data_IF_091700267651
#
_entry.id   IF_091700267651
#
_cell.length_a   1.000
_cell.length_b   1.000
_cell.length_c   1.000
_cell.angle_alpha   90.00
_cell.angle_beta   90.00
_cell.angle_gamma   90.00
#
_symmetry.space_group_name_H-M   'P 1'
#
loop_
_entity.id
_entity.type
_entity.pdbx_description
1 polymer ?
#
# COMPACT_ATOMS: atom_id res chain seq x y z
N UNK A 1 -20.24 -15.54 -0.11
CA UNK A 1 -20.11 -15.15 1.46
C UNK A 1 -19.93 -13.48 1.77
N UNK A 2 -19.42 -12.80 1.15
CA UNK A 2 -19.21 -11.69 1.96
C UNK A 2 -20.92 -10.66 2.02
N UNK A 3 -20.74 -10.68 0.51
CA UNK A 3 -22.21 -10.07 0.77
C UNK A 3 -23.67 -10.56 1.86
N UNK A 4 -23.91 -12.10 1.53
CA UNK A 4 -24.69 -12.21 2.63
C UNK A 4 -24.46 -11.78 4.23
N UNK A 5 -22.94 -11.88 4.34
CA UNK A 5 -22.18 -11.26 5.90
C UNK A 5 -22.61 -9.72 5.52
N UNK A 6 -22.84 -8.93 4.80
CA UNK A 6 -22.92 -7.48 5.10
C UNK A 6 -24.29 -7.54 5.30
N UNK A 7 -25.14 -7.85 4.31
CA UNK A 7 -26.59 -8.04 4.81
C UNK A 7 -26.92 -8.55 6.44
N UNK A 8 -26.34 -9.27 6.76
CA UNK A 8 -26.60 -9.62 7.98
C UNK A 8 -26.48 -8.71 8.86
N UNK A 9 -25.79 -8.04 8.67
CA UNK A 9 -24.87 -7.03 9.59
C UNK A 9 -25.68 -5.83 9.56
N UNK A 10 -26.21 -5.87 8.19
CA UNK A 10 -27.85 -4.45 8.64
C UNK A 10 -27.00 -3.55 7.46
N UNK A 11 -25.73 -3.58 7.00
CA UNK A 11 -24.79 -2.36 5.94
C UNK A 11 -26.02 -2.18 4.97
N UNK A 12 -26.17 -0.55 4.77
CA UNK A 12 -27.01 -0.14 3.53
C UNK A 12 -26.70 -0.83 2.27
N UNK A 13 -27.37 -0.45 1.35
CA UNK A 13 -27.37 -1.31 0.28
C UNK A 13 -26.18 -0.68 -0.53
N UNK A 14 -25.79 0.13 -0.63
CA UNK A 14 -24.32 0.87 -1.36
C UNK A 14 -23.22 0.24 -0.44
N UNK A 15 -23.25 -0.04 0.52
CA UNK A 15 -22.17 -0.65 1.21
C UNK A 15 -22.18 -2.51 0.23
N UNK A 16 -23.39 -2.98 0.92
CA UNK A 16 -23.70 -4.42 0.16
C UNK A 16 -23.04 -4.45 -1.78
N UNK A 17 -23.66 -3.45 -2.15
CA UNK A 17 -23.15 -3.67 -3.44
C UNK A 17 -22.30 -3.37 -3.69
N UNK A 18 -21.16 -2.34 -3.27
CA UNK A 18 -19.33 -2.60 -3.50
C UNK A 18 -18.95 -3.27 -2.74
N UNK A 19 -19.48 -3.92 -1.87
CA UNK A 19 -18.64 -5.60 -1.66
C UNK A 19 -19.20 -6.01 -2.50
N UNK A 20 -20.29 -6.80 -3.13
CA UNK A 20 -20.66 -7.40 -4.46
C UNK A 20 -19.87 -7.06 -5.28
N UNK A 21 -19.14 -5.94 -5.68
CA UNK A 21 -18.81 -5.97 -6.95
C UNK A 21 -17.08 -5.75 -6.92
N UNK A 22 -16.36 -6.01 -5.41
CA UNK A 22 -14.84 -5.29 -5.37
C UNK A 22 -14.11 -6.37 -6.06
N UNK A 23 -14.39 -7.43 -6.71
CA UNK A 23 -13.78 -8.23 -7.44
C UNK A 23 -13.92 -7.95 -9.20
N UNK A 24 -15.17 -6.76 -9.41
CA UNK A 24 -14.72 -5.85 -11.16
C UNK A 24 -13.61 -5.14 -11.08
N UNK A 25 -13.60 -4.77 -12.29
CA UNK A 25 -12.21 -3.95 -13.28
C UNK A 25 -12.80 -2.82 -13.77
N UNK A 26 -12.21 -1.70 -13.89
CA UNK A 26 -12.71 -0.59 -14.94
C UNK A 26 -12.82 -1.26 -16.54
N UNK A 27 -12.29 -2.31 -16.84
CA UNK A 27 -11.69 -2.33 -18.19
C UNK A 27 -12.51 -3.33 -18.77
N UNK A 28 -13.81 -4.31 -17.39
CA UNK A 28 -14.37 -5.12 -17.47
C UNK A 28 -13.80 -6.81 -17.63
N UNK A 29 -12.77 -6.93 -17.31
CA UNK A 29 -11.94 -8.10 -17.23
C UNK A 29 -12.46 -8.23 -15.74
N UNK A 30 -13.22 -7.82 -14.82
CA UNK A 30 -13.82 -8.56 -13.54
C UNK A 30 -14.44 -9.28 -13.89
N UNK A 31 -15.29 -9.46 -12.67
CA UNK A 31 -16.42 -10.77 -12.14
C UNK A 31 -16.97 -10.13 -10.88
N UNK A 32 -18.28 -10.47 -10.51
CA UNK A 32 -19.12 -12.03 -11.60
C UNK A 32 -19.77 -11.40 -12.96
N UNK A 33 -20.30 -9.68 -12.75
CA UNK A 33 -20.59 -9.49 -14.05
C UNK A 33 -20.20 -9.00 -15.16
N UNK A 34 -18.58 -8.60 -14.67
CA UNK A 34 -18.13 -8.22 -15.75
C UNK A 34 -18.30 -6.48 -16.06
N UNK A 35 -18.33 -5.66 -15.47
CA UNK A 35 -18.88 -3.94 -15.28
C UNK A 35 -17.67 -3.94 -15.36
N UNK A 36 -18.27 -2.71 -16.68
CA UNK A 36 -17.32 -1.69 -17.04
C UNK A 36 -17.26 -0.61 -15.81
N UNK A 37 -15.77 0.47 -16.09
CA UNK A 37 -16.01 1.24 -15.02
C UNK A 37 -16.78 2.66 -14.68
N UNK A 38 -17.99 2.57 -16.16
CA UNK A 38 -19.37 3.68 -16.20
C UNK A 38 -20.44 2.76 -15.38
N UNK A 39 -20.05 1.13 -15.21
CA UNK A 39 -21.70 1.06 -14.19
C UNK A 39 -20.99 0.46 -12.95
N UNK A 40 -19.60 0.90 -12.83
CA UNK A 40 -19.42 0.73 -11.43
C UNK A 40 -19.18 1.87 -10.54
N UNK A 41 -19.75 1.79 -9.45
CA UNK A 41 -20.12 3.29 -8.26
C UNK A 41 -18.57 3.33 -8.25
N UNK A 42 -17.98 4.61 -7.61
CA UNK A 42 -16.78 4.62 -7.00
C UNK A 42 -16.59 4.10 -5.99
N UNK A 43 -17.15 3.53 -4.67
CA UNK A 43 -16.90 2.58 -4.04
C UNK A 43 -16.25 1.06 -3.90
N UNK A 44 -17.89 0.78 -5.35
CA UNK A 44 -16.87 -0.70 -5.48
C UNK A 44 -15.33 -0.67 -6.60
N UNK A 45 -15.17 0.72 -6.60
CA UNK A 45 -13.52 1.26 -7.76
C UNK A 45 -12.49 1.07 -6.62
N UNK A 46 -13.10 1.94 -6.05
CA UNK A 46 -12.12 1.74 -4.49
C UNK A 46 -11.82 0.86 -3.65
N UNK A 47 -12.58 0.10 -3.64
CA UNK A 47 -12.39 -1.53 -2.58
C UNK A 47 -11.82 -2.39 -3.76
N UNK A 48 -12.11 -2.41 -5.33
CA UNK A 48 -11.04 -3.57 -6.22
C UNK A 48 -9.92 -3.04 -6.08
N UNK A 49 -9.69 -1.93 -5.89
CA UNK A 49 -8.16 -0.87 -5.86
C UNK A 49 -7.31 -1.57 -5.04
N UNK A 50 -7.87 -1.03 -3.28
CA UNK A 50 -7.04 -1.42 -2.25
C UNK A 50 -7.49 -3.28 -1.93
N UNK A 51 -8.27 -3.59 -2.12
CA UNK A 51 -8.34 -5.08 -2.21
C UNK A 51 -7.03 -6.23 -3.07
N UNK A 52 -6.36 -5.28 -4.16
CA UNK A 52 -5.80 -6.14 -4.97
C UNK A 52 -4.51 -5.13 -4.53
N UNK A 53 -4.28 -4.53 -4.37
CA UNK A 53 -2.93 -4.34 -3.33
C UNK A 53 -2.68 -4.66 -2.15
N UNK A 54 -3.91 -5.01 -1.42
CA UNK A 54 -3.52 -5.53 -0.11
C UNK A 54 -3.14 -6.74 -0.01
N UNK A 55 -3.84 -7.75 -1.40
CA UNK A 55 -3.84 -9.35 -1.50
C UNK A 55 -2.66 -9.16 -2.45
N UNK A 56 -1.22 -8.21 -2.87
CA UNK A 56 -0.18 -7.81 -3.18
C UNK A 56 0.63 -8.36 -2.33
N UNK A 57 0.88 -7.60 -1.13
CA UNK A 57 1.53 -6.63 0.40
C UNK A 57 1.18 -8.68 1.24
N UNK A 58 -0.41 -9.10 1.16
CA UNK A 58 -0.06 -10.16 2.18
C UNK A 58 -1.40 -11.37 1.39
N UNK A 59 -0.29 -11.72 0.71
CA UNK A 59 -0.93 -12.91 -0.25
C UNK A 59 -1.16 -14.05 0.61
N UNK A 60 -2.03 -15.14 0.16
CA UNK A 60 -2.91 -16.47 0.84
C UNK A 60 -1.20 -17.30 1.05
N UNK A 61 -0.85 -18.20 1.45
CA UNK A 61 -0.01 -19.52 1.69
C UNK A 61 0.46 -19.59 0.18
N UNK A 62 1.81 -19.53 -0.20
CA UNK A 62 2.21 -20.26 -1.18
C UNK A 62 2.48 -19.34 -2.22
N UNK A 63 2.34 -17.90 -1.66
CA UNK A 63 2.93 -16.87 -2.88
C UNK A 63 3.80 -15.96 -2.12
N UNK A 64 4.73 -15.53 -2.85
CA UNK A 64 5.37 -14.36 -2.08
C UNK A 64 5.05 -13.04 -2.30
N UNK A 65 4.75 -12.22 -0.89
CA UNK A 65 4.54 -10.62 -0.38
C UNK A 65 4.93 -10.12 -0.97
N UNK A 66 4.80 -9.28 -2.04
CA UNK A 66 5.32 -7.83 -2.45
C UNK A 66 5.56 -6.97 -1.54
N UNK A 67 6.64 -6.24 -1.55
CA UNK A 67 6.73 -5.03 -0.68
C UNK A 67 5.55 -4.04 -1.34
N UNK A 68 5.08 -2.73 -0.18
CA UNK A 68 4.10 -1.77 -0.21
C UNK A 68 4.59 -0.89 -1.39
N UNK A 69 5.99 -0.88 -2.09
CA UNK A 69 6.45 0.11 -3.16
C UNK A 69 6.11 -0.94 -4.44
N UNK A 70 7.00 -2.26 -4.17
CA UNK A 70 6.91 -2.98 -5.62
C UNK A 70 5.46 -3.40 -5.88
N UNK A 71 4.19 -3.61 -4.66
CA UNK A 71 2.91 -3.42 -4.91
C UNK A 71 2.24 -2.45 -5.75
N UNK A 72 2.47 -1.58 -5.61
CA UNK A 72 2.00 -0.10 -5.95
C UNK A 72 2.87 0.14 -7.73
N UNK A 73 4.21 -0.53 -7.51
CA UNK A 73 4.65 -0.32 -9.00
C UNK A 73 4.06 -1.46 -9.63
N UNK A 74 3.86 -2.63 -9.84
CA UNK A 74 2.82 -3.65 -10.44
C UNK A 74 1.78 -2.73 -10.54
N UNK A 75 1.33 -2.28 -10.14
CA UNK A 75 -0.45 -1.76 -9.84
C UNK A 75 -0.42 -0.54 -11.20
N UNK A 76 0.61 0.28 -11.27
CA UNK A 76 0.92 1.33 -11.91
C UNK A 76 1.53 1.15 -13.42
N UNK A 77 2.50 0.33 -13.33
CA UNK A 77 2.86 -0.49 -14.83
C UNK A 77 2.23 -1.55 -15.37
N UNK A 78 1.85 -2.41 -14.85
CA UNK A 78 0.85 -3.61 -15.12
C UNK A 78 -0.44 -3.57 -15.44
N UNK A 79 -0.90 -2.63 -14.43
CA UNK A 79 -2.73 -3.20 -14.02
C UNK A 79 -3.30 -1.45 -14.58
N UNK A 80 -2.67 -0.58 -14.45
CA UNK A 80 -3.11 0.85 -15.05
C UNK A 80 -4.60 0.63 -15.37
N UNK A 81 -5.00 0.03 -16.44
CA UNK A 81 -5.74 -0.39 -17.19
C UNK A 81 -6.93 -0.79 -16.71
N UNK A 82 -6.59 -1.35 -15.31
CA UNK A 82 -7.89 -2.23 -15.22
C UNK A 82 -8.74 -1.21 -13.37
N UNK A 83 -8.18 -0.29 -13.80
CA UNK A 83 -8.35 0.64 -12.68
C UNK A 83 -8.68 2.16 -13.46
N UNK A 84 -10.35 2.97 -12.78
CA UNK A 84 -10.31 4.14 -13.10
C UNK A 84 -9.11 4.68 -12.65
N UNK A 85 -8.61 6.22 -13.56
CA UNK A 85 -7.63 6.82 -13.85
C UNK A 85 -7.64 7.54 -12.31
N UNK A 86 -8.47 8.32 -12.55
CA UNK A 86 -9.14 9.40 -11.23
C UNK A 86 -8.98 8.53 -9.69
N UNK A 87 -9.43 6.88 -9.66
CA UNK A 87 -9.07 6.71 -8.11
C UNK A 87 -7.52 6.24 -8.28
N UNK A 88 -7.74 5.60 -9.42
CA UNK A 88 -5.79 5.15 -9.43
C UNK A 88 -5.01 6.19 -8.94
N UNK A 89 -4.89 7.55 -9.40
CA UNK A 89 -4.10 8.42 -9.44
C UNK A 89 -4.30 9.15 -7.93
N UNK A 90 -5.24 9.09 -7.30
CA UNK A 90 -5.65 9.73 -5.85
C UNK A 90 -5.22 8.76 -4.52
N UNK A 91 -5.23 7.56 -4.96
CA UNK A 91 -4.79 6.16 -4.05
C UNK A 91 -3.04 6.22 -4.71
N UNK A 92 -2.58 6.65 -5.49
CA UNK A 92 -0.86 6.78 -5.64
C UNK A 92 -0.18 7.68 -4.79
N UNK A 93 -0.85 9.18 -5.01
CA UNK A 93 -0.73 10.59 -4.23
C UNK A 93 -1.03 10.25 -2.62
N UNK A 94 -1.86 9.61 -2.62
CA UNK A 94 -2.03 9.23 -1.21
C UNK A 94 -0.89 8.49 0.00
N UNK A 95 -0.58 7.51 -1.09
CA UNK A 95 0.23 6.67 -0.81
C UNK A 95 1.66 6.82 -0.90
N UNK A 96 1.93 7.39 -2.02
CA UNK A 96 3.36 8.07 -1.78
C UNK A 96 4.14 6.76 -2.68
N UNK A 97 5.58 6.86 -2.77
CA UNK A 97 6.22 5.93 -3.73
C UNK A 97 6.89 4.84 -2.92
N UNK A 98 6.49 5.45 -2.01
CA UNK A 98 7.43 4.48 -0.26
C UNK A 98 5.93 4.49 0.82
N UNK A 99 5.07 3.86 0.93
CA UNK A 99 3.62 3.82 1.76
C UNK A 99 4.43 4.21 3.36
N UNK A 100 3.69 4.56 4.26
CA UNK A 100 3.52 4.66 5.16
C UNK A 100 3.72 2.96 5.98
N UNK A 101 4.56 2.47 6.63
CA UNK A 101 4.64 1.26 7.61
C UNK A 101 5.76 0.69 6.35
N UNK A 102 6.14 0.88 5.26
CA UNK A 102 7.26 0.45 4.10
C UNK A 102 8.42 0.24 4.81
N UNK A 103 8.92 -0.71 5.14
CA UNK A 103 10.87 -1.01 5.47
C UNK A 103 11.98 -0.49 4.23
N UNK A 104 12.64 0.19 4.28
CA UNK A 104 13.70 0.56 3.34
C UNK A 104 15.14 0.39 3.96
N UNK A 105 16.13 0.31 3.14
CA UNK A 105 17.92 0.68 3.90
C UNK A 105 17.74 1.96 2.85
N UNK A 106 18.46 2.43 3.87
CA UNK A 106 18.97 4.25 3.50
C UNK A 106 20.24 4.04 2.59
N UNK A 107 20.78 4.77 1.84
CA UNK A 107 22.15 4.90 0.80
C UNK A 107 23.05 4.59 1.98
N UNK A 108 23.18 5.43 3.32
CA UNK A 108 24.06 4.89 4.54
C UNK A 108 24.16 3.21 5.13
N UNK A 109 23.16 2.27 4.27
CA UNK A 109 23.34 1.26 5.04
C UNK A 109 22.38 0.91 6.14
N UNK A 110 21.96 2.03 6.96
CA UNK A 110 20.99 2.09 7.84
C UNK A 110 19.45 1.72 7.67
N UNK A 111 18.83 0.32 8.06
CA UNK A 111 17.37 0.21 8.17
C UNK A 111 16.59 1.32 8.39
N UNK A 112 15.43 1.58 8.33
CA UNK A 112 14.21 2.36 8.57
C UNK A 112 12.72 2.05 8.60
N UNK A 113 11.73 2.19 8.99
CA UNK A 113 10.19 2.53 8.36
C UNK A 113 10.17 3.12 7.96
N UNK A 114 9.10 3.69 7.18
CA UNK A 114 8.45 4.99 6.73
C UNK A 114 7.36 5.48 7.42
N UNK A 115 7.64 6.55 8.25
CA UNK A 115 6.37 7.01 9.14
C UNK A 115 5.21 7.48 8.47
N UNK A 116 5.59 8.23 7.37
CA UNK A 116 4.79 9.42 6.63
C UNK A 116 5.16 10.08 5.39
N UNK A 117 4.12 10.14 4.49
CA UNK A 117 4.71 10.25 3.03
C UNK A 117 4.78 11.36 2.89
N UNK A 118 5.73 12.56 1.89
CA UNK A 118 5.71 13.69 1.70
C UNK A 118 4.64 13.83 0.29
N UNK A 119 4.22 14.57 0.51
CA UNK A 119 3.24 14.48 -1.05
C UNK A 119 3.52 15.69 -1.95
N UNK A 120 4.49 16.66 -1.47
CA UNK A 120 5.18 17.49 -2.55
C UNK A 120 6.36 16.45 -2.90
N UNK A 121 7.48 15.60 -2.59
CA UNK A 121 9.02 15.40 -2.91
C UNK A 121 8.57 13.51 -2.15
N UNK A 122 7.72 12.44 -3.38
CA UNK A 122 7.58 11.85 -3.37
C UNK A 122 8.08 10.34 -2.43
N UNK A 123 9.79 10.85 -3.12
CA UNK A 123 11.11 10.07 -3.04
C UNK A 123 11.67 10.59 -1.41
N UNK A 124 11.33 11.45 -0.70
CA UNK A 124 11.56 12.20 0.15
C UNK A 124 10.71 12.03 1.73
N UNK A 125 10.16 10.67 2.08
CA UNK A 125 9.22 10.28 3.04
C UNK A 125 9.81 10.89 4.49
N UNK A 126 9.46 10.96 5.67
CA UNK A 126 9.80 10.86 6.53
C UNK A 126 9.62 9.42 7.09
N UNK A 127 10.89 9.22 8.29
CA UNK A 127 11.00 7.85 8.47
C UNK A 127 11.70 7.81 10.00
N UNK A 128 11.29 6.22 10.26
CA UNK A 128 12.16 6.14 11.97
C UNK A 128 13.00 5.54 11.46
N UNK A 129 14.28 5.80 12.01
CA UNK A 129 15.74 4.99 11.51
C UNK A 129 16.37 4.68 12.60
N UNK A 130 16.14 3.10 12.68
CA UNK A 130 16.88 1.83 13.56
C UNK A 130 18.31 2.89 13.78
N UNK A 131 18.43 2.91 15.32
CA UNK A 131 19.46 3.05 15.76
C UNK A 131 19.42 2.17 17.39
N UNK A 132 20.47 1.36 17.42
CA UNK A 132 20.85 0.63 18.24
C UNK A 132 20.89 0.91 20.05
N UNK A 133 21.53 2.24 19.94
CA UNK A 133 22.17 3.29 21.00
C UNK A 133 20.80 3.98 21.43
N UNK A 134 19.25 4.09 20.85
CA UNK A 134 17.89 4.78 21.12
C UNK A 134 16.82 3.99 21.03
N UNK A 135 16.47 3.68 22.52
CA UNK A 135 15.40 3.38 22.80
C UNK A 135 14.64 3.22 21.67
N UNK A 136 13.35 2.21 21.17
CA UNK A 136 12.48 2.59 20.25
C UNK A 136 11.32 3.32 20.38
N UNK A 137 10.81 3.71 21.64
CA UNK A 137 9.88 4.89 22.03
C UNK A 137 10.29 5.96 22.39
N UNK A 138 11.96 6.17 22.06
CA UNK A 138 12.11 7.61 21.84
C UNK A 138 12.89 7.51 20.19
N UNK A 139 12.78 6.72 19.49
CA UNK A 139 13.58 6.57 17.97
C UNK A 139 13.10 8.84 17.37
N UNK A 140 13.70 8.79 16.79
CA UNK A 140 13.04 10.39 16.34
C UNK A 140 12.80 9.81 14.91
N UNK A 141 11.83 10.78 14.54
CA UNK A 141 10.78 10.69 13.27
C UNK A 141 12.11 11.71 12.28
N UNK A 142 12.71 11.11 11.11
CA UNK A 142 13.94 11.89 10.42
C UNK A 142 13.12 12.54 9.06
N UNK A 143 13.31 13.44 8.62
CA UNK A 143 12.49 13.80 7.71
C UNK A 143 13.29 13.98 6.52
N UNK A 144 13.19 12.49 5.38
CA UNK A 144 14.40 12.75 4.58
C UNK A 144 14.78 14.41 3.45
N UNK A 145 13.68 15.07 3.71
CA UNK A 145 13.56 16.46 2.51
C UNK A 145 14.77 16.97 3.38
N UNK A 146 14.89 17.25 4.42
CA UNK A 146 15.55 18.14 5.34
C UNK A 146 17.45 17.41 5.26
N UNK A 147 17.53 16.14 4.84
CA UNK A 147 18.92 15.37 5.38
C UNK A 147 19.19 14.95 3.57
N UNK A 148 19.63 16.32 2.71
CA UNK A 148 19.28 15.61 1.21
C UNK A 148 20.44 14.35 0.87
N UNK A 149 21.57 14.34 2.04
CA UNK A 149 22.61 13.04 1.76
C UNK A 149 21.88 11.81 1.94
N UNK A 150 20.96 11.85 2.56
CA UNK A 150 20.14 10.55 2.85
C UNK A 150 18.87 10.37 1.45
N UNK A 151 19.08 9.42 1.00
CA UNK A 151 18.21 8.07 0.40
C UNK A 151 18.06 6.98 0.67
N UNK A 152 16.47 6.93 0.13
CA UNK A 152 16.65 5.57 0.03
C UNK A 152 16.86 4.39 -0.85
N UNK A 153 17.64 3.57 -0.59
CA UNK A 153 18.25 2.25 -1.64
C UNK A 153 17.66 2.05 -2.07
N UNK A 154 16.49 1.05 -1.88
CA UNK A 154 15.65 0.17 -1.65
C UNK A 154 14.49 -0.08 -0.98
N UNK A 155 13.33 -0.31 -1.24
CA UNK A 155 12.53 -1.49 -0.53
C UNK A 155 12.59 -2.41 0.63
N UNK A 156 12.12 -3.17 1.07
CA UNK A 156 12.96 -4.73 1.83
C UNK A 156 11.63 -5.05 2.33
N UNK A 157 11.44 -6.82 2.75
CA UNK A 157 10.21 -7.41 2.94
C UNK A 157 11.01 -7.12 4.59
N UNK A 158 10.15 -7.88 5.71
CA UNK A 158 10.04 -8.22 7.13
C UNK A 158 11.93 -8.91 7.07
N UNK A 159 11.55 -10.29 6.24
CA UNK A 159 12.04 -11.41 6.06
C UNK A 159 14.15 -10.66 5.84
N UNK A 160 13.75 -9.59 5.20
CA UNK A 160 15.37 -9.33 4.52
C UNK A 160 16.10 -8.44 5.86
N UNK A 161 15.39 -8.19 7.13
CA UNK A 161 15.99 -7.49 8.21
C UNK A 161 17.03 -8.46 8.92
N UNK A 162 18.18 -8.02 9.70
CA UNK A 162 18.80 -8.46 10.79
C UNK A 162 17.19 -8.39 12.17
N UNK A 163 17.25 -9.20 12.92
CA UNK A 163 16.28 -9.36 13.68
C UNK A 163 16.24 -8.74 14.87
N UNK A 164 16.99 -7.61 15.17
CA UNK A 164 17.34 -6.82 16.33
C UNK A 164 16.68 -5.20 15.24
N UNK A 165 16.46 -4.98 14.14
CA UNK A 165 16.06 -4.00 13.73
C UNK A 165 14.72 -4.40 12.96
N UNK A 166 14.36 -5.83 13.18
CA UNK A 166 12.97 -5.80 12.96
C UNK A 166 12.18 -5.60 14.03
N UNK A 167 12.70 -6.13 15.20
CA UNK A 167 12.22 -6.20 16.48
C UNK A 167 11.95 -4.60 16.90
N UNK A 168 12.89 -3.67 16.64
CA UNK A 168 12.71 -2.76 16.62
C UNK A 168 11.90 -1.50 15.71
N UNK A 169 12.01 -2.38 14.20
CA UNK A 169 10.79 -1.40 13.32
C UNK A 169 9.37 -1.65 13.33
N UNK A 170 9.25 -2.71 13.85
CA UNK A 170 7.97 -3.63 13.85
C UNK A 170 6.69 -3.21 15.16
#
# INVERSE_FOLDING_TARGET
>A
WPVAMAKRMGFSEAVVLAVARHHEMADGSGFPQRLTGVDLGRASQVLALVNRYDRMCNPTVGVDALTPHEALSVIFAQLKAKFDSVVLGAFIRMMGVYPPGSIVQLVNDRYAIVASVNSSRPLRPKVIVHDSRVPKDEAPILDLETVPELGIRRSLKPAQLPRDALDYLS
#
